data_IF_566962227242
#
_entry.id   IF_566962227242
#
_cell.length_a   1.000
_cell.length_b   1.000
_cell.length_c   1.000
_cell.angle_alpha   90.00
_cell.angle_beta   90.00
_cell.angle_gamma   90.00
#
_symmetry.space_group_name_H-M   'P 1'
#
loop_
_entity.id
_entity.type
_entity.pdbx_description
1 polymer ?
#
# COMPACT_ATOMS: atom_id res chain seq x y z
N UNK A 1 -15.85 2.51 -9.54
CA UNK A 1 -15.56 0.94 -9.56
C UNK A 1 -15.31 0.46 -7.70
N UNK A 2 -14.61 1.26 -6.98
CA UNK A 2 -14.28 0.60 -5.89
C UNK A 2 -15.65 1.27 -4.86
N UNK A 3 -16.28 2.31 -5.03
CA UNK A 3 -17.52 3.08 -5.08
C UNK A 3 -18.65 2.46 -5.05
N UNK A 4 -19.19 1.47 -6.50
CA UNK A 4 -20.17 0.98 -6.96
C UNK A 4 -19.89 -0.53 -6.37
N UNK A 5 -18.63 -1.01 -5.78
CA UNK A 5 -18.69 -2.59 -5.09
C UNK A 5 -18.83 -2.09 -3.55
N UNK A 6 -18.56 -0.41 -2.99
CA UNK A 6 -18.81 -0.16 -1.26
C UNK A 6 -17.76 -0.77 -0.91
N UNK A 7 -16.38 -0.56 -1.55
CA UNK A 7 -14.98 -1.13 -0.76
C UNK A 7 -14.21 0.68 -1.05
N UNK A 8 -14.95 1.43 -0.30
CA UNK A 8 -14.00 2.95 -0.31
C UNK A 8 -13.36 2.50 0.72
N UNK A 9 -13.78 2.31 1.99
CA UNK A 9 -13.65 1.79 3.33
C UNK A 9 -12.26 1.12 2.71
N UNK A 10 -11.88 0.05 2.21
CA UNK A 10 -11.25 -1.19 2.09
C UNK A 10 -10.12 -0.40 1.32
N UNK A 11 -9.96 0.31 0.76
CA UNK A 11 -8.96 0.51 0.03
C UNK A 11 -7.52 0.48 0.88
N UNK A 12 -6.62 -0.13 -0.07
CA UNK A 12 -4.99 -0.38 0.84
C UNK A 12 -5.65 -2.06 0.98
N UNK A 13 -6.97 -2.91 1.02
CA UNK A 13 -6.68 -4.63 1.54
C UNK A 13 -6.52 -4.85 0.46
N UNK A 14 -6.42 -6.15 0.03
CA UNK A 14 -5.85 -7.37 -1.20
C UNK A 14 -7.01 -7.12 -2.26
N UNK A 15 -8.26 -6.64 -1.70
CA UNK A 15 -9.31 -7.09 -2.48
C UNK A 15 -10.17 -5.35 -3.46
N UNK A 16 -8.80 -4.81 -2.94
CA UNK A 16 -9.18 -3.00 -3.77
C UNK A 16 -8.40 -2.93 -4.45
N UNK A 17 -6.94 -4.11 -5.18
CA UNK A 17 -6.27 -3.85 -5.87
C UNK A 17 -6.45 -4.36 -7.39
N UNK A 18 -6.34 -3.98 -8.44
CA UNK A 18 -6.84 -4.98 -9.77
C UNK A 18 -5.23 -5.41 -9.72
N UNK A 19 -5.42 -7.18 -9.22
CA UNK A 19 -4.10 -7.85 -9.19
C UNK A 19 -3.67 -8.22 -10.87
N UNK A 20 -5.06 -8.33 -11.96
CA UNK A 20 -4.29 -8.62 -13.16
C UNK A 20 -3.74 -7.75 -13.83
N UNK A 21 -4.39 -6.35 -13.87
CA UNK A 21 -3.33 -5.39 -14.53
C UNK A 21 -2.20 -5.36 -13.94
N UNK A 22 -1.96 -5.47 -12.46
CA UNK A 22 -0.49 -5.31 -11.80
C UNK A 22 0.52 -6.04 -11.90
N UNK A 23 -0.34 -8.12 -12.57
CA UNK A 23 0.75 -8.76 -12.95
C UNK A 23 0.59 -8.86 -14.40
N UNK A 24 0.26 -8.22 -15.34
CA UNK A 24 0.71 -8.02 -16.48
C UNK A 24 1.00 -6.79 -16.91
N UNK A 25 1.55 -6.07 -16.25
CA UNK A 25 2.11 -4.77 -16.14
C UNK A 25 3.75 -5.56 -15.66
N UNK A 26 3.94 -6.27 -14.44
CA UNK A 26 4.69 -7.06 -14.07
C UNK A 26 5.93 -7.63 -15.22
N UNK A 27 4.91 -8.71 -16.00
CA UNK A 27 5.12 -9.64 -16.74
C UNK A 27 5.90 -9.20 -17.69
N UNK A 28 5.48 -7.77 -18.53
CA UNK A 28 5.81 -7.24 -19.56
C UNK A 28 6.84 -6.75 -19.04
N UNK A 29 7.19 -6.06 -17.91
CA UNK A 29 8.77 -5.27 -17.97
C UNK A 29 9.56 -6.45 -17.44
N UNK A 30 9.16 -7.41 -16.90
CA UNK A 30 10.01 -9.11 -16.99
C UNK A 30 10.43 -9.36 -18.23
N UNK A 31 9.57 -9.06 -19.01
CA UNK A 31 9.92 -9.53 -20.66
C UNK A 31 10.65 -8.79 -21.46
N UNK A 32 11.00 -6.96 -21.03
CA UNK A 32 11.79 -6.67 -21.04
C UNK A 32 11.32 -5.69 -22.58
N UNK A 33 9.69 -5.51 -22.23
CA UNK A 33 8.97 -4.89 -23.83
C UNK A 33 8.93 -3.00 -23.24
N UNK A 34 9.26 -2.37 -24.03
CA UNK A 34 9.03 -1.09 -24.00
C UNK A 34 8.28 -0.38 -23.71
N UNK A 35 8.08 0.56 -23.07
CA UNK A 35 7.41 1.88 -22.93
C UNK A 35 5.82 0.66 -22.32
N UNK A 36 6.44 -0.07 -21.33
CA UNK A 36 4.71 -0.43 -20.67
C UNK A 36 4.60 0.83 -19.71
N UNK A 37 3.04 0.71 -19.79
CA UNK A 37 2.29 1.79 -19.24
C UNK A 37 1.48 1.50 -17.83
N UNK A 38 1.37 2.36 -16.77
CA UNK A 38 1.16 2.05 -15.53
C UNK A 38 0.00 3.19 -14.66
N UNK A 39 -1.61 3.04 -14.48
CA UNK A 39 -1.89 3.81 -13.84
C UNK A 39 -1.57 4.87 -13.32
N UNK A 40 -1.64 6.74 -13.12
CA UNK A 40 -1.40 7.23 -12.27
C UNK A 40 -2.54 7.55 -10.90
N UNK A 41 -2.12 7.49 -9.78
CA UNK A 41 -2.78 7.30 -8.55
C UNK A 41 -2.88 8.61 -8.45
N UNK A 42 -3.80 9.34 -7.55
CA UNK A 42 -3.40 10.71 -6.69
C UNK A 42 -4.29 10.37 -5.77
N UNK A 43 -3.09 10.53 -4.25
CA UNK A 43 -3.69 10.66 -2.81
C UNK A 43 -4.66 12.09 -2.81
N UNK A 44 -4.35 12.88 -3.79
CA UNK A 44 -5.20 14.61 -3.49
C UNK A 44 -6.73 13.82 -4.16
N UNK A 45 -6.87 13.68 -5.11
CA UNK A 45 -8.32 12.98 -5.17
C UNK A 45 -9.24 11.88 -5.08
N UNK A 46 -7.87 10.54 -4.16
CA UNK A 46 -8.03 9.59 -3.61
C UNK A 46 -8.15 8.48 -4.34
N UNK A 47 -8.27 8.84 -5.91
CA UNK A 47 -8.25 7.67 -6.97
C UNK A 47 -7.32 7.79 -8.20
N UNK A 48 -7.63 6.61 -9.29
CA UNK A 48 -6.67 6.80 -10.44
C UNK A 48 -7.32 7.58 -10.99
N UNK A 49 -6.23 8.55 -11.45
CA UNK A 49 -6.71 9.85 -12.76
C UNK A 49 -6.57 9.31 -14.03
N UNK A 50 -7.98 9.18 -14.51
CA UNK A 50 -8.58 9.08 -16.17
C UNK A 50 -7.73 9.26 -17.16
N UNK A 51 -7.04 8.52 -17.72
CA UNK A 51 -6.02 8.70 -19.17
C UNK A 51 -4.41 9.29 -18.53
N UNK A 52 -4.24 9.19 -17.28
CA UNK A 52 -2.78 9.76 -17.01
C UNK A 52 -2.50 8.26 -16.36
N UNK A 53 -1.15 8.26 -17.40
CA UNK A 53 -0.27 7.40 -17.33
C UNK A 53 1.43 7.58 -16.92
N UNK A 54 1.89 6.56 -16.55
CA UNK A 54 3.27 6.71 -16.41
C UNK A 54 4.19 5.88 -16.90
N UNK A 55 4.96 5.83 -18.11
CA UNK A 55 5.73 5.20 -18.87
C UNK A 55 7.04 4.36 -17.94
N UNK A 56 6.79 3.21 -18.27
CA UNK A 56 8.14 2.55 -17.89
C UNK A 56 9.05 1.87 -19.36
N UNK A 57 10.22 2.01 -19.40
CA UNK A 57 11.32 1.46 -20.30
C UNK A 57 12.16 1.07 -19.88
N UNK A 58 11.93 -0.14 -19.99
CA UNK A 58 13.07 -1.25 -19.62
C UNK A 58 14.43 -0.77 -18.81
N UNK A 59 13.48 -0.64 -17.37
CA UNK A 59 14.46 0.12 -16.16
C UNK A 59 15.69 -1.42 -16.06
N UNK A 60 16.57 -0.61 -15.41
CA UNK A 60 17.81 -1.87 -15.22
C UNK A 60 17.24 -2.36 -13.49
N UNK A 61 16.36 -1.61 -12.80
CA UNK A 61 15.78 -1.77 -11.45
C UNK A 61 14.73 -1.36 -11.14
N UNK A 62 13.39 -1.54 -10.53
CA UNK A 62 12.18 -1.72 -10.64
C UNK A 62 11.96 -1.83 -9.47
N UNK A 63 11.54 -0.73 -8.10
CA UNK A 63 10.99 -0.51 -6.83
C UNK A 63 9.25 -0.74 -7.02
N UNK A 64 8.82 -1.49 -6.64
CA UNK A 64 7.68 -2.04 -6.51
C UNK A 64 7.25 -1.73 -4.71
N UNK A 65 6.78 -0.58 -4.45
CA UNK A 65 6.44 -0.46 -3.28
C UNK A 65 4.55 -0.43 -2.74
N UNK A 66 4.16 -1.54 -1.88
CA UNK A 66 2.71 -1.71 -1.97
C UNK A 66 2.72 -2.66 -0.82
N UNK A 67 1.85 -2.45 0.13
CA UNK A 67 0.96 -3.66 1.41
C UNK A 67 0.86 -4.64 0.92
N UNK A 68 0.42 -4.83 -0.27
CA UNK A 68 -0.07 -6.40 -0.55
C UNK A 68 0.66 -7.01 -1.81
N UNK A 69 2.17 -6.54 -2.39
CA UNK A 69 2.94 -7.03 -3.35
C UNK A 69 3.65 -8.74 -2.28
N UNK A 70 3.53 -8.97 -1.39
CA UNK A 70 3.86 -10.33 -0.65
C UNK A 70 2.88 -11.06 -0.40
N UNK A 71 1.72 -10.47 -0.90
CA UNK A 71 0.27 -11.39 -0.34
C UNK A 71 0.15 -12.47 -1.39
N UNK A 72 -0.25 -13.71 -0.66
CA UNK A 72 -0.20 -15.34 -1.55
C UNK A 72 -1.63 -15.03 -1.98
N UNK A 73 -1.64 -15.44 -3.69
CA UNK A 73 -2.93 -15.23 -4.53
C UNK A 73 -3.86 -16.36 -3.70
N UNK A 74 -4.99 -16.19 -3.56
CA UNK A 74 -5.98 -16.85 -3.52
C UNK A 74 -5.88 -18.64 -4.56
N UNK A 75 -5.55 -19.23 -4.41
CA UNK A 75 -6.27 -20.71 -5.12
C UNK A 75 -6.60 -20.13 -6.23
N UNK A 76 -7.17 -20.84 -6.95
CA UNK A 76 -8.23 -20.95 -7.77
C UNK A 76 -9.08 -22.17 -7.46
N UNK A 77 -10.42 -22.30 -7.41
CA UNK A 77 -11.16 -23.70 -7.30
C UNK A 77 -10.85 -24.73 -8.38
N UNK A 78 -10.86 -24.10 -9.64
CA UNK A 78 -10.23 -25.29 -10.70
C UNK A 78 -9.22 -25.84 -10.95
N UNK A 79 -8.16 -25.43 -9.82
CA UNK A 79 -6.76 -25.62 -9.98
C UNK A 79 -5.46 -25.32 -10.93
N UNK A 80 -6.01 -24.12 -11.62
CA UNK A 80 -4.88 -23.12 -12.21
C UNK A 80 -3.89 -22.43 -11.29
N UNK A 81 -2.52 -22.78 -12.03
CA UNK A 81 -1.75 -21.56 -11.17
C UNK A 81 -1.82 -20.11 -11.43
N UNK A 82 -1.86 -19.56 -10.75
CA UNK A 82 -2.15 -18.00 -10.79
C UNK A 82 -0.57 -17.99 -10.18
N UNK A 83 0.33 -16.81 -10.85
CA UNK A 83 1.49 -16.37 -10.55
C UNK A 83 0.70 -15.06 -9.28
N UNK A 84 1.45 -15.30 -8.09
CA UNK A 84 1.94 -14.19 -6.89
C UNK A 84 2.93 -12.88 -7.82
N UNK A 85 2.09 -12.23 -7.45
CA UNK A 85 3.03 -10.67 -7.37
C UNK A 85 4.65 -10.89 -7.15
N UNK A 86 4.85 -11.38 -5.95
CA UNK A 86 6.01 -12.10 -5.10
C UNK A 86 6.53 -12.84 -6.21
N UNK A 87 6.52 -14.00 -7.51
CA UNK A 87 7.37 -14.38 -8.18
C UNK A 87 7.82 -13.37 -8.92
N UNK A 88 7.58 -12.59 -9.40
CA UNK A 88 8.28 -11.38 -10.45
C UNK A 88 9.69 -10.44 -9.40
N UNK A 89 9.84 -10.81 -8.24
CA UNK A 89 10.47 -10.03 -7.63
C UNK A 89 12.26 -11.03 -7.26
N UNK A 90 12.78 -10.21 -8.18
CA UNK A 90 14.37 -10.79 -7.65
C UNK A 90 14.67 -10.55 -6.01
N UNK A 91 14.44 -9.76 -5.56
CA UNK A 91 15.00 -9.47 -4.05
C UNK A 91 13.32 -8.65 -3.37
N UNK A 92 12.85 -9.23 -1.98
CA UNK A 92 11.65 -8.22 -1.57
C UNK A 92 12.59 -8.01 0.20
N UNK A 93 11.83 -6.94 0.41
CA UNK A 93 11.98 -6.27 1.85
C UNK A 93 10.56 -5.88 2.46
N UNK A 94 10.56 -6.51 3.51
CA UNK A 94 9.17 -5.97 4.41
C UNK A 94 9.88 -4.98 5.91
N UNK A 95 9.28 -3.75 5.24
CA UNK A 95 9.20 -2.85 6.62
C UNK A 95 8.33 -3.10 8.09
N UNK A 96 9.39 -3.35 8.96
CA UNK A 96 8.23 -3.68 10.45
C UNK A 96 8.53 -2.93 11.19
N UNK A 97 7.61 -2.60 12.34
CA UNK A 97 7.54 -1.56 13.37
C UNK A 97 6.58 -2.36 14.15
N UNK A 98 6.57 -2.15 15.51
CA UNK A 98 5.39 -1.90 16.50
C UNK A 98 4.39 -1.44 16.13
N UNK A 99 2.87 -1.86 16.27
CA UNK A 99 1.57 -1.55 15.53
C UNK A 99 1.46 -0.64 16.38
N UNK A 100 1.53 -0.16 17.60
CA UNK A 100 1.42 0.70 18.28
C UNK A 100 2.20 2.20 18.16
N UNK A 101 3.40 1.75 17.57
CA UNK A 101 4.10 2.94 17.03
C UNK A 101 3.39 3.25 15.97
N UNK A 102 3.30 2.14 14.70
CA UNK A 102 2.74 2.53 13.65
C UNK A 102 1.37 3.44 13.69
N UNK A 103 0.50 3.15 14.45
CA UNK A 103 -0.87 4.06 14.64
C UNK A 103 -0.43 5.34 15.54
N UNK A 104 0.44 5.54 16.43
CA UNK A 104 1.30 6.92 16.69
C UNK A 104 1.43 7.97 15.16
N UNK A 105 2.29 7.17 14.46
CA UNK A 105 2.91 7.24 13.04
C UNK A 105 1.72 8.04 12.68
N UNK A 106 0.75 7.10 12.22
CA UNK A 106 -0.62 7.41 11.65
C UNK A 106 -1.63 8.58 11.79
N UNK A 107 -1.64 8.82 13.58
CA UNK A 107 -2.42 9.90 13.95
C UNK A 107 -1.10 11.27 13.70
N UNK A 108 -0.24 11.44 13.95
CA UNK A 108 0.64 12.03 13.81
C UNK A 108 0.75 12.54 11.77
N UNK A 109 0.62 11.76 11.39
CA UNK A 109 0.55 12.28 9.49
C UNK A 109 -0.63 12.41 9.35
N UNK A 110 -1.99 12.08 10.10
CA UNK A 110 -3.03 12.45 10.07
C UNK A 110 -3.96 14.00 10.40
N UNK A 111 -2.69 14.70 11.31
CA UNK A 111 -2.88 15.64 12.04
C UNK A 111 -1.94 16.86 11.38
N UNK A 112 -0.73 16.58 10.92
CA UNK A 112 -0.11 17.56 9.79
C UNK A 112 -1.00 17.43 8.21
N UNK A 113 -1.63 16.28 7.99
CA UNK A 113 -2.29 16.58 6.70
C UNK A 113 -3.40 17.58 6.77
N UNK A 114 -4.24 17.61 8.51
CA UNK A 114 -5.16 18.07 8.03
C UNK A 114 -4.70 19.84 8.32
N UNK A 115 -3.62 20.04 8.67
CA UNK A 115 -3.29 21.51 8.95
C UNK A 115 -2.37 21.91 7.10
N UNK A 116 -2.38 21.15 6.33
CA UNK A 116 -1.49 20.91 5.20
C UNK A 116 -2.50 20.74 3.84
N UNK A 117 -2.64 19.21 3.24
CA UNK A 117 -3.08 18.96 1.92
C UNK A 117 -4.55 19.23 2.30
N UNK A 118 -5.17 18.68 3.64
CA UNK A 118 -6.57 18.70 3.70
C UNK A 118 -7.21 20.29 3.99
N UNK A 119 -6.24 21.23 3.79
CA UNK A 119 -7.12 22.47 3.55
C UNK A 119 -7.60 22.92 1.99
N UNK A 120 -6.82 21.80 0.85
CA UNK A 120 -7.46 22.65 0.04
C UNK A 120 -8.56 21.88 -0.43
N UNK A 121 -9.96 23.10 -0.54
CA UNK A 121 -11.30 22.48 -1.47
C UNK A 121 -11.40 21.40 -2.21
N UNK A 122 -10.44 21.70 -2.80
CA UNK A 122 -10.75 20.70 -3.84
C UNK A 122 -10.00 19.23 -3.62
N UNK A 123 -9.52 19.03 -2.21
CA UNK A 123 -8.97 17.20 -1.72
C UNK A 123 -9.78 16.55 -1.53
N UNK A 124 -9.67 15.22 -1.82
CA UNK A 124 -10.70 14.67 -1.30
C UNK A 124 -10.85 13.96 0.50
N UNK A 125 -10.19 14.62 0.98
CA UNK A 125 -10.18 14.60 2.09
C UNK A 125 -10.68 16.20 3.10
N UNK A 126 -10.97 17.44 2.30
CA UNK A 126 -10.89 18.56 2.87
C UNK A 126 -11.94 18.31 3.85
N UNK A 127 -12.65 17.55 4.05
CA UNK A 127 -13.87 17.73 4.94
C UNK A 127 -13.09 17.46 6.64
N UNK A 128 -12.43 16.68 6.82
CA UNK A 128 -11.15 17.27 7.63
C UNK A 128 -10.96 17.83 8.28
N UNK A 129 -10.32 18.92 7.67
CA UNK A 129 -9.66 20.37 7.76
C UNK A 129 -10.30 21.09 8.80
N UNK A 130 -11.54 20.83 8.70
CA UNK A 130 -13.13 21.53 9.52
C UNK A 130 -12.92 20.69 11.02
N UNK A 131 -12.42 19.80 11.12
CA UNK A 131 -12.44 19.03 12.64
C UNK A 131 -11.87 19.89 13.76
N UNK A 132 -12.26 19.93 14.49
CA UNK A 132 -11.41 20.03 16.16
C UNK A 132 -9.88 19.51 15.86
N UNK A 133 -9.69 19.95 16.64
CA UNK A 133 -7.98 19.02 16.88
C UNK A 133 -8.66 18.01 17.48
N UNK A 134 -9.20 17.67 18.50
CA UNK A 134 -9.79 16.72 19.65
C UNK A 134 -10.36 15.66 18.57
N UNK A 135 -11.53 16.01 17.46
CA UNK A 135 -12.27 15.60 17.00
C UNK A 135 -11.23 14.99 16.16
N UNK A 136 -10.14 15.42 15.43
CA UNK A 136 -9.60 14.69 14.28
C UNK A 136 -8.74 13.71 15.01
N UNK A 137 -8.08 14.02 16.08
CA UNK A 137 -7.38 12.77 16.79
C UNK A 137 -8.15 11.43 17.24
N UNK A 138 -9.15 11.61 17.31
CA UNK A 138 -10.50 10.56 17.40
C UNK A 138 -10.96 10.26 16.14
N UNK A 139 -10.76 10.68 15.43
CA UNK A 139 -10.85 10.32 14.15
C UNK A 139 -10.05 9.23 13.61
N UNK A 140 -9.47 9.92 13.41
CA UNK A 140 -7.66 9.38 13.42
C UNK A 140 -7.28 7.84 13.87
N UNK A 141 -7.65 8.16 14.79
CA UNK A 141 -7.43 6.92 15.70
C UNK A 141 -8.60 5.69 15.68
N UNK A 142 -9.74 6.04 15.11
CA UNK A 142 -11.04 5.24 14.62
C UNK A 142 -10.56 4.57 13.29
N UNK A 143 -10.08 5.67 12.63
CA UNK A 143 -9.52 5.03 11.09
C UNK A 143 -8.60 4.03 10.97
N UNK A 144 -7.54 4.38 12.03
CA UNK A 144 -6.16 3.42 12.60
C UNK A 144 -6.98 1.87 13.49
N UNK A 145 -7.64 1.77 14.13
CA UNK A 145 -7.75 0.43 14.60
C UNK A 145 -8.74 -0.14 13.95
N UNK A 146 -10.11 0.39 13.18
CA UNK A 146 -10.90 -0.17 12.21
C UNK A 146 -10.63 -0.73 11.32
N UNK A 147 -9.79 0.04 10.55
CA UNK A 147 -9.22 -0.29 9.25
C UNK A 147 -8.25 -0.50 9.52
N UNK A 148 -6.72 -0.13 9.27
CA UNK A 148 -5.36 -0.15 8.95
C UNK A 148 -4.73 -1.17 9.91
N UNK A 149 -5.03 -1.01 11.33
CA UNK A 149 -4.56 -2.43 12.18
C UNK A 149 -5.31 -3.58 11.49
N UNK A 150 -6.66 -3.36 11.89
CA UNK A 150 -7.00 -4.80 11.14
C UNK A 150 -6.27 -5.40 9.57
N UNK A 151 -6.00 -4.29 8.90
CA UNK A 151 -5.36 -5.04 7.55
C UNK A 151 -3.97 -5.37 7.91
N UNK A 152 -3.72 -4.63 8.75
CA UNK A 152 -2.15 -4.88 9.14
C UNK A 152 -1.66 -6.24 9.43
N UNK A 153 -3.28 -6.46 11.17
CA UNK A 153 -2.91 -7.73 11.40
C UNK A 153 -3.47 -8.85 10.67
N UNK A 154 -4.43 -8.88 9.67
CA UNK A 154 -4.86 -9.80 8.93
C UNK A 154 -4.65 -10.11 7.65
N UNK A 155 -3.53 -9.28 7.00
CA UNK A 155 -3.57 -9.54 5.26
C UNK A 155 -1.67 -9.29 5.11
N UNK A 156 -1.42 -7.80 6.07
CA UNK A 156 0.27 -7.60 6.08
C UNK A 156 1.26 -7.94 6.90
N UNK A 157 0.98 -8.38 8.19
CA UNK A 157 1.40 -8.72 9.01
C UNK A 157 2.04 -10.39 8.69
N UNK A 158 0.91 -11.10 8.50
CA UNK A 158 1.24 -12.65 8.11
C UNK A 158 2.30 -12.65 7.29
N UNK A 159 2.82 -11.65 5.73
CA UNK A 159 3.43 -12.02 5.00
C UNK A 159 5.03 -11.38 5.46
N UNK A 160 5.60 -10.95 6.36
CA UNK A 160 6.58 -10.86 6.86
C UNK A 160 7.39 -12.07 6.91
N UNK A 161 6.94 -12.94 6.72
CA UNK A 161 8.21 -13.98 7.04
C UNK A 161 8.40 -14.45 5.46
N UNK A 162 7.37 -13.86 4.11
CA UNK A 162 7.83 -13.89 2.91
C UNK A 162 8.88 -13.29 2.69
N UNK A 163 9.49 -12.13 3.49
CA UNK A 163 10.42 -11.28 2.51
C UNK A 163 11.83 -11.95 2.60
N UNK A 164 12.68 -11.53 1.72
CA UNK A 164 13.96 -11.97 1.85
C UNK A 164 14.60 -11.19 2.92
N UNK A 165 14.87 -9.99 3.33
CA UNK A 165 14.55 -9.11 3.94
C UNK A 165 14.24 -8.53 4.86
N UNK A 166 14.21 -8.14 6.01
CA UNK A 166 13.35 -7.59 7.67
C UNK A 166 13.77 -6.65 7.96
N UNK A 167 13.92 -4.89 7.99
CA UNK A 167 14.03 -4.12 8.45
C UNK A 167 12.94 -3.65 9.44
N UNK A 168 13.63 -3.96 10.71
CA UNK A 168 12.77 -2.93 11.44
C UNK A 168 13.09 -1.99 11.86
N UNK A 169 12.15 -0.81 12.32
CA UNK A 169 12.14 0.79 12.50
C UNK A 169 12.23 1.12 13.59
N UNK A 170 12.92 2.07 14.32
CA UNK A 170 12.21 2.20 15.82
C UNK A 170 11.51 3.63 15.96
N UNK A 171 11.10 3.97 17.15
CA UNK A 171 10.60 5.50 17.18
C UNK A 171 10.79 6.64 15.96
N UNK A 172 11.94 6.51 16.31
CA UNK A 172 12.58 7.85 15.10
C UNK A 172 12.83 7.90 13.67
N UNK A 173 12.60 6.57 13.55
CA UNK A 173 12.32 5.84 11.79
C UNK A 173 13.69 5.09 11.37
N UNK A 174 14.47 5.50 12.35
CA UNK A 174 16.29 4.55 11.91
C UNK A 174 16.17 3.03 12.27
N UNK A 175 16.54 2.03 11.26
CA UNK A 175 16.49 0.75 11.51
C UNK A 175 17.38 0.34 12.32
N UNK A 176 17.06 -0.23 13.58
CA UNK A 176 17.84 -1.20 14.55
C UNK A 176 18.12 -2.35 14.28
N UNK A 177 17.14 -2.76 13.93
CA UNK A 177 17.49 -4.68 13.75
C UNK A 177 17.26 -4.57 12.05
N UNK A 178 18.38 -5.89 11.57
CA UNK A 178 18.12 -6.71 9.87
C UNK A 178 18.06 -7.63 10.35
N UNK A 179 17.09 -8.43 9.59
CA UNK A 179 16.90 -9.91 9.69
C UNK A 179 17.19 -10.25 7.92
N UNK A 180 17.67 -11.26 7.87
CA UNK A 180 18.09 -11.63 6.05
C UNK A 180 17.91 -13.06 6.00
N UNK A 181 16.52 -13.53 5.24
CA UNK A 181 16.60 -15.31 5.38
C UNK A 181 17.55 -15.56 4.79
N UNK A 182 17.53 -16.66 5.72
CA UNK A 182 19.07 -17.60 5.24
C UNK A 182 18.19 -18.58 4.06
N UNK A 183 18.42 -19.17 2.49
CA UNK A 183 18.06 -19.87 2.07
C UNK A 183 18.56 -21.20 2.23
#
# INVERSE_FOLDING_TARGET
MLEERGLMERKGFPQSYDQRRLLAFLDDVKAGKRNVVAPVYSHFHYDVLPGETKVVDRPDILIVDGLNVLQPARLPKDGEAIPFVSDYFDFSIYIDADADLVGRWYVERFMRLRQTAFRDPAAYFHRYSKLSESEARKTAKAIWEDINLRNLRRNILPTRRRADLILHKTKGHAVDQVALRKL
#
